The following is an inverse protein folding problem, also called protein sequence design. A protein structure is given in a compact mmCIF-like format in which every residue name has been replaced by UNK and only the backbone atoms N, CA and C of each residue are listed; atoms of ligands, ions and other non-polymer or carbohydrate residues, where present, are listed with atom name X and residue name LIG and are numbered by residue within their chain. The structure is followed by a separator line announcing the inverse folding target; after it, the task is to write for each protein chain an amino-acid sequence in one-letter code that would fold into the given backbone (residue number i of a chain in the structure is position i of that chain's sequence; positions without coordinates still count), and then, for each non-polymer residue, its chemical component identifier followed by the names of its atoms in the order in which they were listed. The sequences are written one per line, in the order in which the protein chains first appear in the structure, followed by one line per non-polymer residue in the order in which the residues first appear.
data_IF_798485918747
#
_entry.id   IF_798485918747
#
_cell.length_a   1.000
_cell.length_b   1.000
_cell.length_c   1.000
_cell.angle_alpha   90.00
_cell.angle_beta   90.00
_cell.angle_gamma   90.00
#
_symmetry.space_group_name_H-M   'P 1'
#
loop_
_entity.id
_entity.type
_entity.pdbx_description
1 polymer ?
#
# COMPACT_ATOMS: atom_id res chain seq x y z
N UNK A 1 25.00 -11.42 34.70
CA UNK A 1 24.24 -10.95 34.19
C UNK A 1 24.63 -9.12 34.78
N UNK A 2 24.48 -8.50 33.56
CA UNK A 2 25.07 -7.12 33.63
C UNK A 2 23.65 -6.46 32.46
N UNK A 3 23.05 -5.38 33.37
CA UNK A 3 22.05 -4.91 33.04
C UNK A 3 22.83 -3.39 32.98
N UNK A 4 22.38 -2.92 31.39
CA UNK A 4 23.32 -1.77 30.83
C UNK A 4 22.32 -0.46 31.04
N UNK A 5 21.95 0.51 31.96
CA UNK A 5 21.53 1.44 32.39
C UNK A 5 21.53 2.14 30.97
N UNK A 6 20.32 2.56 29.87
CA UNK A 6 20.47 3.67 29.18
C UNK A 6 19.60 4.86 29.84
N UNK A 7 20.45 5.84 29.48
CA UNK A 7 19.86 7.39 30.30
C UNK A 7 20.18 8.13 28.90
N UNK A 8 18.58 8.77 29.22
CA UNK A 8 17.70 9.58 28.41
C UNK A 8 18.60 11.14 28.86
N UNK A 9 19.13 11.44 28.13
CA UNK A 9 19.87 13.12 27.90
C UNK A 9 18.43 14.03 27.26
N UNK A 10 18.61 15.00 28.73
CA UNK A 10 17.37 15.48 28.33
C UNK A 10 17.92 17.31 27.57
N UNK A 11 16.94 17.59 26.93
CA UNK A 11 17.07 19.39 26.94
C UNK A 11 17.86 19.65 25.42
N UNK A 12 17.18 20.42 24.18
CA UNK A 12 17.84 21.64 23.83
C UNK A 12 16.55 22.32 23.81
N UNK A 13 16.65 23.59 24.17
CA UNK A 13 15.44 24.93 23.10
C UNK A 13 15.89 24.51 22.30
N UNK A 14 14.40 24.74 21.32
CA UNK A 14 14.22 25.01 20.41
C UNK A 14 13.09 26.11 19.85
N UNK A 15 13.35 27.51 20.38
CA UNK A 15 13.11 28.95 19.67
C UNK A 15 11.85 28.87 18.78
N UNK A 16 10.60 29.14 19.32
CA UNK A 16 9.43 29.40 18.13
C UNK A 16 9.46 30.29 17.38
N UNK A 17 9.79 30.00 16.22
CA UNK A 17 9.88 31.27 14.98
C UNK A 17 9.05 30.73 14.11
N UNK A 18 7.95 30.84 14.04
CA UNK A 18 6.80 31.01 12.63
C UNK A 18 7.83 31.51 12.72
N UNK A 19 7.98 31.86 10.77
CA UNK A 19 7.28 32.17 9.61
C UNK A 19 6.98 30.77 8.63
N UNK A 20 5.72 30.78 8.45
CA UNK A 20 5.53 29.91 6.65
C UNK A 20 6.63 29.65 5.98
N UNK A 21 6.72 29.15 6.43
CA UNK A 21 7.90 27.93 5.17
C UNK A 21 7.59 26.37 5.12
N UNK A 22 7.41 26.03 3.70
CA UNK A 22 6.91 24.97 3.31
C UNK A 22 6.83 23.64 3.91
N UNK A 23 6.09 23.20 4.71
CA UNK A 23 5.90 21.45 4.79
C UNK A 23 6.13 21.03 4.00
N UNK A 24 7.32 20.34 4.12
CA UNK A 24 8.26 19.08 3.35
C UNK A 24 7.33 18.43 3.12
N UNK A 25 6.30 18.12 2.43
CA UNK A 25 5.72 16.70 1.59
C UNK A 25 6.64 15.61 1.57
N UNK A 26 6.52 14.55 2.62
CA UNK A 26 7.13 13.06 2.22
C UNK A 26 6.76 13.05 0.66
N UNK A 27 7.63 12.67 0.01
CA UNK A 27 6.91 11.79 -1.03
C UNK A 27 5.79 11.17 -1.02
N UNK A 28 4.57 11.64 -1.20
CA UNK A 28 3.26 10.64 -1.67
C UNK A 28 3.85 10.14 -2.42
N UNK A 29 3.72 8.90 -2.44
CA UNK A 29 4.42 8.20 -4.04
C UNK A 29 3.33 8.72 -4.90
N UNK A 30 3.41 9.63 -5.56
CA UNK A 30 2.68 10.02 -7.18
C UNK A 30 3.19 9.16 -7.94
N UNK A 31 2.41 8.27 -7.92
CA UNK A 31 2.76 7.24 -9.28
C UNK A 31 2.63 8.07 -10.53
N UNK A 32 1.81 8.79 -10.77
CA UNK A 32 1.92 9.80 -12.06
C UNK A 32 3.36 10.39 -12.48
N UNK A 33 4.29 10.37 -11.85
CA UNK A 33 5.60 10.86 -12.12
C UNK A 33 6.80 9.75 -12.97
N UNK A 34 6.13 9.05 -12.57
CA UNK A 34 7.19 7.77 -13.04
C UNK A 34 6.66 6.58 -13.52
N UNK A 35 6.64 7.23 -14.75
CA UNK A 35 6.55 6.18 -16.44
C UNK A 35 7.86 5.24 -16.44
N UNK A 36 7.56 4.26 -16.00
CA UNK A 36 8.64 3.44 -16.15
C UNK A 36 8.13 2.54 -17.55
N UNK A 37 8.92 2.65 -18.56
CA UNK A 37 8.46 1.76 -20.17
C UNK A 37 8.83 0.74 -19.94
N UNK A 38 7.56 0.38 -19.42
CA UNK A 38 6.91 -1.68 -18.94
C UNK A 38 6.09 -1.88 -18.41
N UNK A 39 4.70 -1.08 -18.57
CA UNK A 39 3.55 -1.40 -17.82
C UNK A 39 2.96 -2.22 -17.83
N UNK A 40 2.91 -3.56 -17.15
CA UNK A 40 1.98 -4.70 -17.06
C UNK A 40 0.68 -4.42 -17.98
N UNK A 41 0.06 -4.94 -18.74
CA UNK A 41 -0.84 -5.46 -19.47
C UNK A 41 -1.76 -6.18 -19.35
N UNK A 42 -3.04 -5.96 -18.75
CA UNK A 42 -4.29 -6.70 -18.26
C UNK A 42 -5.21 -6.88 -19.88
N UNK A 43 -5.44 -8.37 -19.96
CA UNK A 43 -6.49 -9.25 -20.93
C UNK A 43 -7.92 -8.05 -20.46
N UNK A 44 -8.40 -7.78 -18.99
CA UNK A 44 -9.07 -7.57 -18.70
C UNK A 44 -9.17 -6.91 -17.66
N UNK A 45 -9.15 -5.50 -17.12
CA UNK A 45 -8.77 -4.67 -16.32
C UNK A 45 -9.93 -4.86 -14.85
N UNK A 46 -11.07 -4.85 -15.20
CA UNK A 46 -12.11 -5.57 -14.41
C UNK A 46 -12.48 -6.75 -13.93
N UNK A 47 -11.45 -7.85 -14.76
CA UNK A 47 -11.49 -8.92 -14.00
C UNK A 47 -10.23 -10.01 -14.40
N UNK A 48 -8.76 -9.54 -13.63
CA UNK A 48 -7.35 -10.06 -13.67
C UNK A 48 -7.50 -10.78 -13.47
N UNK A 49 -6.76 -11.52 -13.99
CA UNK A 49 -6.21 -13.14 -13.71
C UNK A 49 -4.87 -13.00 -12.90
N UNK A 50 -4.87 -14.08 -12.06
CA UNK A 50 -3.93 -14.19 -10.85
C UNK A 50 -2.12 -13.79 -10.83
N UNK A 51 -2.13 -14.37 -12.39
CA UNK A 51 -0.72 -14.01 -12.76
C UNK A 51 -0.82 -12.64 -13.15
N UNK A 52 -1.65 -11.83 -13.88
CA UNK A 52 -1.60 -10.68 -13.91
C UNK A 52 -1.43 -9.45 -12.96
N UNK A 53 -2.57 -10.19 -12.15
CA UNK A 53 -1.61 -9.22 -10.65
C UNK A 53 -0.67 -9.44 -10.05
N UNK A 54 0.03 -10.34 -10.35
CA UNK A 54 1.34 -10.55 -9.47
C UNK A 54 2.45 -9.89 -10.27
N UNK A 55 2.27 -9.87 -11.52
CA UNK A 55 3.50 -9.30 -12.77
C UNK A 55 3.21 -7.73 -12.64
N UNK A 56 2.11 -7.48 -11.92
CA UNK A 56 1.69 -5.72 -11.43
C UNK A 56 2.51 -5.51 -10.11
N UNK A 57 1.78 -6.61 -9.04
CA UNK A 57 2.82 -6.26 -8.06
C UNK A 57 3.75 -6.14 -8.05
N UNK A 58 5.03 -7.29 -8.85
CA UNK A 58 6.85 -6.59 -8.90
C UNK A 58 6.46 -5.66 -9.59
N UNK A 59 5.68 -5.19 -10.84
CA UNK A 59 6.08 -4.28 -12.08
C UNK A 59 6.92 -2.67 -11.20
N UNK A 60 5.94 -2.12 -10.31
CA UNK A 60 6.00 -1.06 -9.60
C UNK A 60 5.40 0.12 -10.34
N UNK A 61 4.54 -0.62 -11.13
CA UNK A 61 3.52 0.15 -11.94
C UNK A 61 2.32 0.82 -11.16
N UNK A 62 1.71 1.83 -11.73
CA UNK A 62 0.39 2.37 -10.99
C UNK A 62 -0.97 1.56 -11.52
N UNK A 63 -2.09 1.65 -10.13
CA UNK A 63 -2.99 1.37 -10.37
C UNK A 63 -3.41 1.45 -11.75
N UNK A 64 -4.31 0.30 -12.16
CA UNK A 64 -4.48 0.45 -13.60
C UNK A 64 -6.35 0.70 -13.86
N UNK A 65 -6.81 1.09 -12.81
CA UNK A 65 -8.24 1.92 -12.55
C UNK A 65 -8.16 2.60 -11.85
N UNK A 66 -9.75 2.99 -11.54
CA UNK A 66 -10.22 3.86 -10.11
C UNK A 66 -10.39 2.66 -9.24
N UNK A 67 -10.98 2.32 -8.15
CA UNK A 67 -11.15 1.79 -6.77
C UNK A 67 -10.63 -0.11 -7.50
N UNK A 68 -9.38 0.46 -8.10
CA UNK A 68 -8.43 -0.79 -8.42
C UNK A 68 -8.05 -2.04 -7.16
N UNK A 69 -8.01 -1.23 -5.81
CA UNK A 69 -7.89 -1.67 -4.52
C UNK A 69 -9.42 -3.05 -4.57
N UNK A 70 -10.36 -2.33 -4.73
CA UNK A 70 -11.88 -2.85 -4.70
C UNK A 70 -11.85 -4.20 -5.68
N UNK A 71 -11.65 -3.92 -7.14
CA UNK A 71 -11.41 -5.00 -7.70
C UNK A 71 -9.94 -5.99 -7.41
N UNK A 72 -9.10 -5.64 -7.56
CA UNK A 72 -7.80 -6.54 -6.46
C UNK A 72 -8.93 -7.77 -5.45
N UNK A 73 -9.57 -6.90 -4.50
CA UNK A 73 -9.97 -7.52 -3.25
C UNK A 73 -11.15 -8.44 -3.47
N UNK A 74 -10.47 -9.63 -4.22
CA UNK A 74 -11.80 -10.56 -4.81
C UNK A 74 -11.42 -11.66 -3.43
N UNK A 75 -12.24 -12.74 -3.03
CA UNK A 75 -12.55 -13.82 -2.28
C UNK A 75 -11.11 -14.80 -3.12
N UNK A 76 -11.61 -14.59 -4.68
CA UNK A 76 -10.69 -15.56 -5.49
C UNK A 76 -8.71 -15.49 -5.42
N UNK A 77 -8.66 -14.66 -4.79
CA UNK A 77 -7.45 -13.83 -4.77
C UNK A 77 -6.88 -13.91 -3.72
N UNK A 78 -7.87 -14.36 -2.68
CA UNK A 78 -7.22 -14.14 -0.69
C UNK A 78 -5.87 -14.93 -1.18
N UNK A 79 -5.53 -15.91 -1.34
CA UNK A 79 -4.55 -16.76 -0.98
C UNK A 79 -3.18 -16.44 -1.92
N UNK A 80 -3.47 -15.22 -2.63
CA UNK A 80 -3.03 -14.68 -3.44
C UNK A 80 -2.09 -13.22 -3.06
N UNK A 81 -3.06 -12.48 -2.56
CA UNK A 81 -3.13 -11.42 -1.56
C UNK A 81 -2.03 -11.64 -0.27
N UNK A 82 -2.30 -12.88 0.01
CA UNK A 82 -1.59 -12.85 1.75
C UNK A 82 0.17 -13.77 1.07
N UNK A 83 -0.22 -14.19 -0.06
CA UNK A 83 1.52 -14.49 -0.78
C UNK A 83 1.85 -13.31 -0.63
N UNK A 84 1.64 -12.44 -1.92
CA UNK A 84 2.41 -11.23 -2.13
C UNK A 84 2.72 -9.95 -0.62
N UNK A 85 1.22 -9.96 -0.07
CA UNK A 85 1.90 -9.35 0.89
C UNK A 85 2.73 -9.88 2.27
N UNK A 86 2.87 -11.01 2.50
CA UNK A 86 4.15 -11.82 3.08
C UNK A 86 5.04 -11.68 2.50
N UNK A 87 5.93 -11.17 1.50
CA UNK A 87 6.90 -10.85 0.29
C UNK A 87 7.50 -9.38 0.51
N UNK A 88 8.93 -9.73 1.18
CA UNK A 88 9.62 -8.23 1.58
C UNK A 88 9.72 -7.76 -0.08
N UNK A 89 9.88 -8.72 -1.01
CA UNK A 89 10.26 -8.12 -2.34
C UNK A 89 9.45 -7.60 -3.06
N UNK A 90 8.22 -7.57 -3.32
CA UNK A 90 6.83 -7.14 -3.51
C UNK A 90 6.71 -6.09 -3.22
N UNK A 91 6.80 -4.77 -4.70
CA UNK A 91 6.77 -3.29 -4.42
C UNK A 91 5.63 -2.80 -4.29
N UNK A 92 4.34 -3.83 -4.51
CA UNK A 92 3.14 -3.14 -4.38
C UNK A 92 2.44 -3.75 -2.87
N UNK A 93 3.25 -3.95 -2.20
CA UNK A 93 2.88 -4.89 -0.82
C UNK A 93 1.37 -4.00 0.02
N UNK A 94 2.41 -2.50 0.42
CA UNK A 94 1.27 -1.91 1.06
C UNK A 94 0.28 -1.53 0.75
N UNK A 95 -0.14 -1.57 -0.73
CA UNK A 95 -1.48 -1.64 -1.52
C UNK A 95 -1.81 -2.55 -1.62
N UNK A 96 -1.54 -4.00 -1.75
CA UNK A 96 -2.22 -5.11 -1.37
C UNK A 96 -2.50 -5.21 -0.27
N UNK A 97 -2.05 -5.13 0.75
CA UNK A 97 -2.62 -4.82 2.07
C UNK A 97 -3.76 -3.87 2.92
N UNK A 98 -3.46 -2.78 2.28
CA UNK A 98 -5.11 -1.93 2.05
C UNK A 98 -5.93 -2.78 0.86
N UNK A 99 -5.70 -3.12 -0.21
CA UNK A 99 -6.86 -4.12 -0.37
C UNK A 99 -7.52 -5.47 0.32
N UNK A 100 -6.06 -6.06 1.15
CA UNK A 100 -6.70 -7.14 1.58
C UNK A 100 -7.67 -6.76 2.88
N UNK A 101 -7.76 -4.88 3.17
CA UNK A 101 -8.55 -4.86 4.70
C UNK A 101 -9.51 -4.61 3.43
N UNK A 102 -9.91 -4.06 2.89
CA UNK A 102 -10.98 -4.23 1.67
C UNK A 102 -11.70 -5.39 1.93
N UNK A 103 -11.31 -6.24 1.37
CA UNK A 103 -11.86 -7.36 1.48
C UNK A 103 -12.38 -8.29 2.59
N UNK A 104 -11.66 -7.74 3.95
CA UNK A 104 -12.35 -8.47 5.43
C UNK A 104 -13.52 -6.98 5.52
N UNK A 105 -13.15 -6.10 5.28
CA UNK A 105 -14.10 -4.67 5.74
C UNK A 105 -15.22 -5.41 5.11
N UNK A 106 -15.49 -5.42 3.96
CA UNK A 106 -16.75 -5.56 3.23
C UNK A 106 -17.72 -6.99 3.74
N UNK A 107 -16.83 -8.00 4.02
CA UNK A 107 -17.14 -9.44 4.53
C UNK A 107 -17.63 -9.30 5.99
N UNK A 108 -17.35 -8.36 6.55
CA UNK A 108 -17.83 -8.48 8.42
C UNK A 108 -18.83 -7.23 8.67
N UNK A 109 -19.04 -6.02 7.64
CA UNK A 109 -19.85 -5.38 7.72
C UNK A 109 -21.05 -5.85 7.50
N UNK A 110 -22.30 -5.78 8.88
CA UNK A 110 -23.48 -5.99 8.70
C UNK A 110 -24.20 -5.49 7.57
N UNK A 111 -24.40 -6.02 7.13
CA UNK A 111 -25.54 -5.74 5.61
C UNK A 111 -27.16 -5.42 6.68
N UNK A 112 -27.42 -4.26 6.46
CA UNK A 112 -28.32 -3.60 7.46
C UNK A 112 -29.39 -4.17 6.41
N UNK A 113 -30.15 -5.35 6.77
CA UNK A 113 -31.22 -5.77 6.13
C UNK A 113 -32.55 -4.73 6.12
N UNK A 114 -33.07 -4.64 4.56
CA UNK A 114 -34.12 -4.01 4.34
C UNK A 114 -35.22 -4.33 4.13
#
# INVERSE_FOLDING_TARGET
MSLSSYRFATSTDITVTDPAGSIGQTPEHSCKDRAVSGEPSFVDVVNPKPGEIRAWAYSGACEQMQDWDLIVADADNLELLLELVGDQACRARKYLLDSLYCLVAIRTTPTRGR
#
